data_IF_382408542478
#
_entry.id   IF_382408542478
#
_cell.length_a   1.000
_cell.length_b   1.000
_cell.length_c   1.000
_cell.angle_alpha   90.00
_cell.angle_beta   90.00
_cell.angle_gamma   90.00
#
_symmetry.space_group_name_H-M   'P 1'
#
loop_
_entity.id
_entity.type
_entity.pdbx_description
1 polymer ?
#
# COMPACT_ATOMS: atom_id res chain seq x y z
N UNK A 1 -25.29 -12.83 7.88
CA UNK A 1 -24.67 -11.63 8.97
C UNK A 1 -23.32 -12.02 9.28
N UNK A 2 -22.70 -12.71 9.67
CA UNK A 2 -21.06 -12.82 9.70
C UNK A 2 -20.24 -12.61 8.29
N UNK A 3 -20.71 -13.73 7.74
CA UNK A 3 -19.92 -13.71 6.58
C UNK A 3 -19.89 -12.25 5.76
N UNK A 4 -20.87 -11.84 5.52
CA UNK A 4 -21.09 -10.01 4.64
C UNK A 4 -20.36 -9.17 6.02
N UNK A 5 -20.25 -9.06 7.13
CA UNK A 5 -19.34 -8.45 8.03
C UNK A 5 -18.13 -8.74 7.34
N UNK A 6 -17.48 -10.29 7.39
CA UNK A 6 -16.13 -10.17 7.38
C UNK A 6 -15.62 -10.04 6.06
N UNK A 7 -16.66 -9.87 4.45
CA UNK A 7 -16.02 -9.27 3.28
C UNK A 7 -16.19 -8.00 3.24
N UNK A 8 -17.28 -7.50 4.37
CA UNK A 8 -16.91 -6.09 4.29
C UNK A 8 -15.46 -5.56 4.93
N UNK A 9 -14.97 -6.15 6.05
CA UNK A 9 -13.65 -5.86 7.07
C UNK A 9 -12.65 -6.11 5.86
N UNK A 10 -12.72 -7.14 5.09
CA UNK A 10 -11.35 -7.44 4.46
C UNK A 10 -11.03 -6.44 4.13
N UNK A 11 -12.16 -5.81 3.20
CA UNK A 11 -12.17 -4.27 1.61
C UNK A 11 -11.28 -3.31 2.89
N UNK A 12 -12.23 -2.94 4.01
CA UNK A 12 -11.98 -2.16 4.69
C UNK A 12 -10.69 -2.23 5.29
N UNK A 13 -9.62 -2.80 5.39
CA UNK A 13 -8.49 -3.42 6.05
C UNK A 13 -7.63 -2.98 4.72
N UNK A 14 -8.10 -2.69 3.41
CA UNK A 14 -7.35 -2.34 2.43
C UNK A 14 -6.61 -0.87 2.18
N UNK A 15 -7.69 -0.61 2.65
CA UNK A 15 -7.41 1.67 3.15
C UNK A 15 -6.57 1.61 3.67
N UNK A 16 -6.40 0.96 5.22
CA UNK A 16 -5.46 1.02 6.32
C UNK A 16 -3.85 0.60 5.77
N UNK A 17 -4.37 -0.80 5.23
CA UNK A 17 -3.22 -1.08 4.18
C UNK A 17 -2.19 -0.44 4.07
N UNK A 18 -2.72 0.21 2.84
CA UNK A 18 -2.08 1.14 1.93
C UNK A 18 -1.35 2.45 3.10
N UNK A 19 -2.49 2.39 3.87
CA UNK A 19 -1.86 4.29 4.64
C UNK A 19 -0.86 3.45 5.49
N UNK A 20 -0.66 2.45 6.23
CA UNK A 20 0.64 2.01 7.14
C UNK A 20 2.05 1.66 6.20
N UNK A 21 1.35 1.56 4.67
CA UNK A 21 2.90 0.99 4.12
C UNK A 21 3.34 2.25 3.79
N UNK A 22 2.41 3.44 3.52
CA UNK A 22 3.28 4.52 3.59
C UNK A 22 4.07 5.46 4.85
N UNK A 23 3.36 5.20 6.03
CA UNK A 23 3.42 5.94 7.23
C UNK A 23 5.45 5.57 7.27
N UNK A 24 6.05 4.79 7.62
CA UNK A 24 7.43 4.80 7.91
C UNK A 24 8.06 5.95 6.64
N UNK A 25 7.63 5.60 5.43
CA UNK A 25 8.75 6.53 5.03
C UNK A 25 8.06 7.93 4.90
N UNK A 26 7.12 8.35 4.94
CA UNK A 26 6.56 9.28 5.38
C UNK A 26 7.11 9.69 6.71
N UNK A 27 7.28 9.32 7.69
CA UNK A 27 7.81 9.57 8.75
C UNK A 27 8.92 9.75 9.03
N UNK A 28 9.49 8.72 9.01
CA UNK A 28 10.94 8.68 9.38
C UNK A 28 12.25 8.92 7.79
N UNK A 29 11.77 9.14 6.91
CA UNK A 29 12.53 10.16 5.61
C UNK A 29 12.39 11.17 5.72
N UNK A 30 13.92 12.40 5.63
CA UNK A 30 13.56 13.42 5.45
C UNK A 30 12.89 13.77 3.69
N UNK A 31 11.53 13.89 3.56
CA UNK A 31 10.87 14.38 2.71
C UNK A 31 10.36 15.52 3.11
N UNK A 32 10.81 16.51 2.24
CA UNK A 32 10.48 18.17 2.43
C UNK A 32 9.22 18.59 3.11
N UNK A 33 8.51 20.10 3.56
CA UNK A 33 7.19 20.43 3.66
C UNK A 33 5.94 19.75 3.33
N UNK A 34 5.77 19.43 1.87
CA UNK A 34 5.21 18.52 1.77
C UNK A 34 4.56 17.08 2.00
N UNK A 35 5.79 16.63 2.98
CA UNK A 35 5.69 14.87 3.31
C UNK A 35 4.93 15.14 4.44
N UNK A 36 4.99 16.65 5.77
CA UNK A 36 3.92 16.55 6.55
C UNK A 36 2.44 16.77 6.11
N UNK A 37 2.13 17.30 5.49
CA UNK A 37 1.34 17.06 4.62
C UNK A 37 0.72 15.79 4.33
N UNK A 38 0.78 15.42 3.03
CA UNK A 38 0.75 13.95 3.06
C UNK A 38 0.77 12.62 4.05
N UNK A 39 1.37 13.07 5.31
CA UNK A 39 1.24 11.59 6.16
C UNK A 39 -0.32 11.99 6.82
N UNK A 40 -0.94 13.44 6.94
CA UNK A 40 -2.45 13.09 7.13
C UNK A 40 -3.24 12.94 6.69
N UNK A 41 -3.19 13.48 5.18
CA UNK A 41 -3.72 13.28 3.83
C UNK A 41 -4.06 11.29 3.88
N UNK A 42 -3.19 11.02 3.73
CA UNK A 42 -2.76 9.18 3.45
C UNK A 42 -4.67 8.62 4.33
N UNK A 43 -4.00 9.37 5.41
CA UNK A 43 -4.56 8.61 6.90
C UNK A 43 -6.15 9.11 6.90
N UNK A 44 -6.48 10.47 6.08
CA UNK A 44 -7.60 11.06 5.81
C UNK A 44 -8.19 10.33 4.27
N UNK A 45 -7.55 10.30 3.50
CA UNK A 45 -8.21 9.59 2.64
C UNK A 45 -8.15 7.56 3.05
N UNK A 46 -7.65 7.16 3.79
CA UNK A 46 -8.08 5.88 4.13
C UNK A 46 -9.29 5.82 5.03
N UNK A 47 -9.72 6.93 5.92
CA UNK A 47 -11.12 6.69 6.87
C UNK A 47 -12.04 7.03 5.95
N UNK A 48 -12.10 8.27 4.59
CA UNK A 48 -12.78 8.11 3.74
C UNK A 48 -13.49 7.18 2.80
N UNK A 49 -12.13 6.18 2.64
CA UNK A 49 -12.23 4.97 1.94
C UNK A 49 -13.29 3.73 2.79
N UNK A 50 -12.84 3.24 4.06
CA UNK A 50 -13.76 2.78 4.79
C UNK A 50 -15.01 3.38 4.95
N UNK A 51 -15.04 4.63 5.37
CA UNK A 51 -16.73 4.86 5.13
C UNK A 51 -17.73 4.48 4.18
N UNK A 52 -16.91 4.81 3.40
CA UNK A 52 -17.15 4.80 1.63
C UNK A 52 -17.86 3.30 1.46
N UNK A 53 -16.72 2.06 2.11
CA UNK A 53 -17.12 0.79 1.95
C UNK A 53 -18.38 0.09 2.83
N UNK A 54 -18.28 1.38 4.23
CA UNK A 54 -19.22 0.94 5.04
C UNK A 54 -20.83 1.35 4.78
N UNK A 55 -20.90 2.60 3.73
CA UNK A 55 -22.09 3.02 3.57
C UNK A 55 -22.60 2.31 2.05
N UNK A 56 -22.02 1.98 1.28
CA UNK A 56 -22.41 1.44 -0.19
C UNK A 56 -22.18 0.06 -0.15
N UNK A 57 -21.72 -0.59 0.49
CA UNK A 57 -21.59 -1.89 0.54
C UNK A 57 -21.44 -2.57 -0.50
N UNK A 58 -20.36 -2.58 -1.62
CA UNK A 58 -19.92 -2.83 -2.96
C UNK A 58 -20.41 -2.50 -3.51
N UNK A 59 -21.55 -1.09 -3.74
CA UNK A 59 -22.57 -1.06 -5.27
C UNK A 59 -21.61 -0.46 -6.07
N UNK A 60 -20.51 0.09 -6.16
CA UNK A 60 -19.78 0.53 -7.36
C UNK A 60 -18.29 -0.12 -7.11
N UNK A 61 -18.01 -1.15 -7.35
CA UNK A 61 -16.70 -2.06 -7.22
C UNK A 61 -15.50 -1.27 -8.21
N UNK A 62 -15.85 -0.15 -9.34
CA UNK A 62 -15.26 0.41 -10.05
C UNK A 62 -14.51 1.90 -9.37
N UNK A 63 -15.38 2.00 -8.37
CA UNK A 63 -15.84 3.57 -7.61
C UNK A 63 -14.12 3.12 -6.22
N UNK A 64 -14.64 2.03 -5.59
CA UNK A 64 -13.62 1.12 -5.01
C UNK A 64 -12.72 1.27 -5.11
N UNK A 65 -12.38 0.59 -6.50
CA UNK A 65 -10.81 0.25 -7.17
C UNK A 65 -10.21 1.21 -7.53
N UNK A 66 -10.67 2.83 -8.31
CA UNK A 66 -10.02 3.94 -8.54
C UNK A 66 -9.79 4.59 -6.94
N UNK A 67 -10.97 4.52 -5.82
CA UNK A 67 -10.15 5.61 -4.54
C UNK A 67 -8.60 4.37 -4.28
N UNK A 68 -8.61 2.62 -4.19
CA UNK A 68 -7.29 2.30 -3.85
C UNK A 68 -6.20 2.85 -4.84
N UNK A 69 -6.46 2.48 -6.13
CA UNK A 69 -5.42 3.11 -7.01
C UNK A 69 -5.07 4.26 -6.89
N UNK A 70 -5.94 5.62 -6.61
CA UNK A 70 -5.54 6.53 -6.30
C UNK A 70 -4.78 7.18 -5.09
N UNK A 71 -5.43 6.13 -3.90
CA UNK A 71 -4.65 6.36 -2.72
C UNK A 71 -3.17 5.76 -2.36
N UNK A 72 -3.04 4.67 -3.22
CA UNK A 72 -1.72 3.83 -3.32
C UNK A 72 -0.49 5.06 -4.98
N UNK A 73 -1.26 5.69 -5.99
CA UNK A 73 -0.50 6.58 -6.34
C UNK A 73 0.12 7.97 -6.35
N UNK A 74 -1.35 8.47 -5.37
CA UNK A 74 -0.75 9.64 -4.63
C UNK A 74 0.52 10.00 -3.51
N UNK A 75 0.39 9.36 -2.53
CA UNK A 75 1.57 9.27 -1.64
C UNK A 75 3.07 8.79 -2.01
N UNK A 76 2.76 8.34 -2.97
CA UNK A 76 4.13 7.11 -4.06
C UNK A 76 4.75 8.41 -4.58
N UNK A 77 3.88 9.71 -5.67
CA UNK A 77 4.36 10.72 -6.36
C UNK A 77 5.84 11.84 -5.23
N UNK A 78 5.17 11.82 -3.89
CA UNK A 78 6.23 12.52 -2.99
C UNK A 78 7.09 12.01 -2.47
N UNK A 79 7.16 10.64 -2.90
CA UNK A 79 8.35 9.83 -1.75
C UNK A 79 9.49 9.28 -3.43
N UNK A 80 8.89 9.49 -4.63
CA UNK A 80 9.74 9.30 -5.97
C UNK A 80 9.92 10.72 -5.75
N UNK A 81 9.77 11.78 -5.24
CA UNK A 81 10.21 13.22 -5.18
C UNK A 81 11.30 13.52 -4.33
N UNK A 82 11.77 12.34 -3.58
CA UNK A 82 13.09 12.42 -3.09
C UNK A 82 14.27 12.54 -3.13
N UNK A 83 15.37 13.34 -2.80
CA UNK A 83 16.63 13.72 -3.05
C UNK A 83 17.55 12.30 -2.48
N UNK A 84 17.35 11.49 -1.67
CA UNK A 84 17.67 10.47 -1.84
C UNK A 84 17.18 9.26 -1.95
N UNK A 85 17.34 8.13 -3.48
CA UNK A 85 16.83 7.05 -4.09
C UNK A 85 16.69 6.01 -3.47
N UNK A 86 17.47 5.59 -2.21
CA UNK A 86 17.94 4.55 -1.07
C UNK A 86 16.40 3.95 -1.07
N UNK A 87 16.19 2.42 -1.62
CA UNK A 87 14.62 2.22 -1.38
C UNK A 87 13.95 2.41 -2.59
N UNK A 88 13.83 2.89 -3.20
CA UNK A 88 12.88 3.23 -4.60
C UNK A 88 12.48 2.29 -4.94
N UNK A 89 13.80 1.40 -5.30
CA UNK A 89 13.42 0.59 -6.61
C UNK A 89 12.91 -0.61 -6.11
N UNK A 90 12.89 -1.61 -4.54
CA UNK A 90 12.05 -1.99 -3.70
C UNK A 90 10.58 -1.60 -3.43
N UNK A 91 10.34 -0.52 -3.51
CA UNK A 91 8.91 0.53 -3.48
C UNK A 91 8.29 0.48 -4.88
N UNK A 92 9.16 0.23 -6.22
CA UNK A 92 8.63 0.53 -7.22
C UNK A 92 7.89 -1.15 -7.21
N UNK A 93 9.54 -2.28 -7.18
CA UNK A 93 9.01 -3.57 -7.37
C UNK A 93 7.95 -3.88 -6.76
N UNK A 94 7.36 -3.89 -5.49
CA UNK A 94 6.83 -3.94 -4.56
C UNK A 94 5.28 -3.06 -5.28
N UNK A 95 5.03 -1.85 -5.64
CA UNK A 95 3.96 -1.62 -6.22
C UNK A 95 3.79 -2.10 -7.46
N UNK A 96 4.53 -2.16 -8.49
CA UNK A 96 4.43 -3.49 -9.53
C UNK A 96 3.41 -5.32 -9.23
N UNK A 97 4.08 -5.81 -7.89
CA UNK A 97 3.30 -6.77 -7.11
C UNK A 97 1.96 -6.62 -6.64
N UNK A 98 1.41 -5.29 -6.28
CA UNK A 98 -0.13 -4.82 -5.91
C UNK A 98 -0.18 -4.58 -7.20
N UNK A 99 -0.56 -3.75 -7.75
CA UNK A 99 -0.88 -3.85 -9.17
C UNK A 99 -1.49 -4.98 -10.08
N UNK A 100 -0.16 -5.74 -10.37
CA UNK A 100 -0.06 -6.58 -11.12
C UNK A 100 -1.40 -7.55 -10.26
N UNK A 101 -1.47 -7.87 -8.93
CA UNK A 101 -2.41 -8.26 -7.81
C UNK A 101 -3.90 -7.96 -8.23
N UNK A 102 -3.72 -6.44 -8.26
CA UNK A 102 -5.21 -6.44 -8.64
C UNK A 102 -6.19 -6.83 -9.95
N UNK A 103 -5.53 -7.27 -10.63
CA UNK A 103 -5.63 -8.17 -11.81
C UNK A 103 -6.51 -9.52 -11.45
N UNK A 104 -6.03 -9.96 -10.53
CA UNK A 104 -6.23 -11.24 -9.62
C UNK A 104 -7.92 -10.86 -9.14
N UNK A 105 -7.76 -10.02 -7.87
CA UNK A 105 -8.51 -9.40 -7.55
C UNK A 105 -9.57 -8.82 -8.00
N UNK A 106 -9.85 -8.70 -9.36
CA UNK A 106 -10.81 -8.10 -9.95
C UNK A 106 -11.42 -9.31 -10.66
N UNK A 107 -10.69 -10.36 -11.20
CA UNK A 107 -10.39 -11.42 -11.56
C UNK A 107 -11.55 -12.76 -10.52
N UNK A 108 -12.02 -12.15 -8.85
CA UNK A 108 -12.13 -13.29 -8.10
C UNK A 108 -13.39 -13.85 -8.68
N UNK A 109 -14.02 -15.08 -8.93
CA UNK A 109 -15.32 -15.82 -8.73
C UNK A 109 -14.96 -15.75 -10.41
N UNK A 110 -13.43 -15.53 -11.17
CA UNK A 110 -13.92 -16.02 -13.41
C UNK A 110 -12.49 -16.79 -13.19
N UNK A 111 -11.44 -16.95 -12.30
CA UNK A 111 -10.40 -17.60 -12.22
C UNK A 111 -10.31 -18.65 -11.12
N UNK A 112 -10.03 -19.58 -11.07
CA UNK A 112 -9.77 -20.37 -10.49
C UNK A 112 -8.81 -20.00 -9.18
N UNK A 113 -8.81 -19.95 -7.73
CA UNK A 113 -8.31 -19.57 -6.83
C UNK A 113 -7.83 -18.04 -6.99
N UNK A 114 -7.90 -17.05 -7.97
CA UNK A 114 -8.10 -16.29 -8.00
C UNK A 114 -7.54 -15.48 -6.76
N UNK A 115 -8.65 -15.36 -6.14
CA UNK A 115 -8.13 -14.94 -4.26
C UNK A 115 -7.54 -15.06 -3.39
N UNK A 116 -6.79 -16.38 -3.75
CA UNK A 116 -5.86 -17.14 -2.93
C UNK A 116 -3.90 -16.28 -3.85
N UNK A 117 -4.70 -16.61 -5.05
CA UNK A 117 -3.18 -15.68 -6.17
C UNK A 117 -3.27 -14.40 -5.79
N UNK A 118 -4.16 -13.95 -5.52
CA UNK A 118 -4.25 -12.38 -5.07
C UNK A 118 -3.54 -11.89 -3.87
N UNK A 119 -3.71 -12.31 -2.84
CA UNK A 119 -3.04 -12.47 -1.39
C UNK A 119 -1.82 -12.97 -1.46
N UNK A 120 -1.25 -13.88 -2.58
CA UNK A 120 0.36 -13.75 -2.82
C UNK A 120 0.97 -12.99 -3.45
N UNK A 121 0.61 -12.07 -4.21
CA UNK A 121 0.78 -10.76 -4.69
C UNK A 121 0.87 -9.65 -3.72
N UNK A 122 -0.54 -9.82 -2.87
CA UNK A 122 -0.17 -8.84 -1.67
C UNK A 122 0.58 -9.08 -0.60
N UNK A 123 1.38 -10.46 -0.80
CA UNK A 123 2.12 -10.74 0.34
C UNK A 123 3.68 -10.51 -0.13
N UNK A 124 4.10 -10.73 -1.45
CA UNK A 124 5.15 -10.29 -2.20
C UNK A 124 5.11 -8.60 -2.23
N UNK A 125 4.14 -7.79 -2.31
CA UNK A 125 4.61 -6.34 -2.58
C UNK A 125 4.77 -5.84 -0.64
N UNK A 126 3.98 -6.41 0.01
CA UNK A 126 4.13 -6.10 1.39
C UNK A 126 5.50 -6.12 1.88
N UNK A 127 6.12 -8.00 1.94
CA UNK A 127 7.28 -8.02 1.73
C UNK A 127 8.70 -7.27 1.41
N UNK A 128 8.32 -7.00 -0.30
CA UNK A 128 8.88 -6.02 -0.30
C UNK A 128 9.36 -4.58 0.10
N UNK A 129 8.27 -4.35 -0.12
CA UNK A 129 8.04 -2.70 0.89
C UNK A 129 8.80 -2.84 2.46
N UNK A 130 8.41 -4.17 3.27
CA UNK A 130 9.26 -4.17 5.10
C UNK A 130 10.73 -4.40 4.24
N UNK A 131 10.94 -5.21 4.06
CA UNK A 131 12.55 -5.46 3.42
C UNK A 131 13.12 -3.86 3.13
N UNK A 132 12.78 -2.99 2.04
CA UNK A 132 12.61 -1.68 1.94
C UNK A 132 13.02 -0.86 3.08
N UNK A 133 11.58 -1.17 3.99
CA UNK A 133 12.03 -0.07 5.07
C UNK A 133 12.74 -0.53 5.90
N UNK A 134 13.25 -1.93 6.81
CA UNK A 134 14.08 -2.09 7.28
C UNK A 134 15.64 -1.97 6.81
N UNK A 135 15.94 -2.26 5.65
CA UNK A 135 17.07 -1.88 4.98
C UNK A 135 17.26 -0.78 5.19
N UNK A 136 16.53 0.63 4.58
CA UNK A 136 17.04 1.95 4.35
C UNK A 136 16.56 2.82 5.36
N UNK A 137 15.15 2.50 6.26
CA UNK A 137 15.37 3.57 6.91
C UNK A 137 15.21 3.26 8.40
N UNK A 138 15.62 1.97 9.00
CA UNK A 138 16.15 1.15 10.20
C UNK A 138 17.36 1.29 10.41
N UNK A 139 18.08 0.45 9.29
CA UNK A 139 19.39 -0.11 9.74
C UNK A 139 20.00 1.61 9.57
N UNK A 140 21.01 1.28 10.39
CA UNK A 140 22.12 2.15 10.85
C UNK A 140 22.96 1.81 9.58
N UNK A 141 23.98 3.29 9.41
CA UNK A 141 24.69 3.45 7.78
C UNK A 141 25.93 2.71 8.10
N UNK A 142 26.31 2.30 9.69
CA UNK A 142 27.20 1.81 9.69
C UNK A 142 27.35 0.34 9.75
N UNK A 143 26.44 -0.11 9.67
CA UNK A 143 25.53 -1.88 9.58
C UNK A 143 25.35 -1.89 7.91
N UNK A 144 25.45 -1.19 7.49
CA UNK A 144 24.71 -1.30 5.81
C UNK A 144 25.56 -1.29 5.37
N UNK A 145 26.94 -1.12 5.15
CA UNK A 145 28.27 -1.21 4.63
C UNK A 145 28.81 -2.53 5.06
N UNK A 146 28.27 -3.08 6.26
CA UNK A 146 28.93 -4.70 6.37
C UNK A 146 27.91 -5.76 6.26
N UNK A 147 26.75 -5.51 5.78
CA UNK A 147 26.06 -6.15 5.00
C UNK A 147 26.27 -6.48 3.47
N UNK A 148 26.58 -5.23 2.98
CA UNK A 148 26.68 -4.74 1.60
C UNK A 148 28.26 -5.99 0.98
N UNK A 149 28.93 -6.50 1.43
CA UNK A 149 29.95 -7.22 1.81
C UNK A 149 30.02 -8.53 1.98
#
# INVERSE_FOLDING_TARGET
MVEHCLHMFDRMVIYFFIAASYAPWLNLRELGPWASHMRWLVWIMASVGTVYVFFFHERYKLVELLCYVFMGFFPALVILSMPNTEGIWELVAGGAFYCLGTVFFKSDGKIPFAHAIWHLFVAFGAGTHYYAIWRYLYLPSTLQAKVSK
#
